data_IF_716426835679
#
_entry.id   IF_716426835679
#
_cell.length_a   1.000
_cell.length_b   1.000
_cell.length_c   1.000
_cell.angle_alpha   90.00
_cell.angle_beta   90.00
_cell.angle_gamma   90.00
#
_symmetry.space_group_name_H-M   'P 1'
#
loop_
_entity.id
_entity.type
_entity.pdbx_description
1 polymer ?
#
# COMPACT_ATOMS: atom_id res chain seq x y z
N UNK A 1 -7.67 7.64 46.46
CA UNK A 1 -6.29 7.27 46.52
C UNK A 1 -5.62 7.93 45.31
N UNK A 2 -4.88 8.91 45.02
CA UNK A 2 -4.09 8.68 43.64
C UNK A 2 -2.78 8.34 44.06
N UNK A 3 -2.41 7.45 43.22
CA UNK A 3 -1.12 6.48 43.09
C UNK A 3 -0.35 7.04 41.84
N UNK A 4 0.50 7.40 41.95
CA UNK A 4 1.68 7.73 41.40
C UNK A 4 1.78 7.36 39.81
N UNK A 5 1.74 8.68 38.87
CA UNK A 5 2.55 8.78 37.77
C UNK A 5 3.73 8.45 37.66
N UNK A 6 4.20 7.38 37.39
CA UNK A 6 6.19 6.48 37.58
C UNK A 6 6.71 7.05 36.42
N UNK A 7 7.80 8.34 36.58
CA UNK A 7 7.96 8.70 34.94
C UNK A 7 9.44 8.03 34.11
N UNK A 8 9.39 6.73 34.52
CA UNK A 8 10.33 5.97 34.62
C UNK A 8 10.46 4.52 33.68
N UNK A 9 8.95 3.89 33.29
CA UNK A 9 8.70 2.84 32.49
C UNK A 9 8.69 3.35 31.12
N UNK A 10 10.21 2.85 30.82
CA UNK A 10 10.09 2.97 29.10
C UNK A 10 8.84 1.87 28.83
N UNK A 11 8.49 2.54 27.37
CA UNK A 11 7.13 2.36 26.57
C UNK A 11 7.86 0.86 26.18
N UNK A 12 6.50 0.20 26.75
CA UNK A 12 6.53 -1.03 26.36
C UNK A 12 6.38 -1.49 24.86
N UNK A 13 6.93 -2.49 24.19
CA UNK A 13 7.09 -2.96 22.66
C UNK A 13 5.63 -3.24 22.54
N UNK A 14 5.66 -2.32 21.02
CA UNK A 14 3.97 -2.47 20.56
C UNK A 14 3.32 -1.55 21.18
N UNK A 15 3.36 -0.67 21.98
CA UNK A 15 3.22 0.61 22.37
C UNK A 15 3.24 1.93 20.83
N UNK A 16 2.23 2.54 20.74
CA UNK A 16 2.52 3.97 19.63
C UNK A 16 2.77 5.21 20.56
N UNK A 17 3.61 5.78 20.07
CA UNK A 17 3.62 6.85 20.11
C UNK A 17 4.03 8.09 19.80
N UNK A 18 4.24 8.99 20.31
CA UNK A 18 4.76 10.47 19.50
C UNK A 18 5.99 10.69 19.86
N UNK A 19 7.00 10.87 18.72
CA UNK A 19 8.32 11.40 18.77
C UNK A 19 8.21 12.96 18.89
N UNK A 20 8.54 13.83 19.80
CA UNK A 20 8.69 14.96 19.80
C UNK A 20 9.69 16.06 19.40
N UNK A 21 11.13 15.19 19.60
CA UNK A 21 12.13 15.80 19.80
C UNK A 21 12.70 15.93 18.77
N UNK A 22 11.84 16.08 17.27
CA UNK A 22 12.41 16.62 16.24
C UNK A 22 11.54 18.05 15.84
N UNK A 23 11.65 18.59 14.93
CA UNK A 23 11.01 19.98 13.85
C UNK A 23 9.52 19.62 13.92
N UNK A 24 9.14 18.17 13.82
CA UNK A 24 7.99 17.80 13.42
C UNK A 24 7.87 16.49 14.48
N UNK A 25 6.34 16.29 14.62
CA UNK A 25 5.80 15.16 15.29
C UNK A 25 6.12 13.92 14.51
N UNK A 26 6.78 13.30 14.73
CA UNK A 26 6.64 11.66 14.11
C UNK A 26 5.98 10.47 15.14
N UNK A 27 4.87 10.22 14.49
CA UNK A 27 4.34 8.94 15.06
C UNK A 27 4.84 7.62 14.81
N UNK A 28 4.80 6.52 16.08
CA UNK A 28 5.39 5.43 15.41
C UNK A 28 4.98 4.65 16.68
N UNK A 29 5.60 3.14 16.39
CA UNK A 29 5.31 2.00 17.04
C UNK A 29 6.82 1.81 17.73
N UNK A 30 6.71 1.47 19.09
CA UNK A 30 8.03 0.86 19.74
C UNK A 30 8.31 -0.49 19.61
N UNK A 31 9.51 -0.67 19.09
CA UNK A 31 9.84 -1.76 18.78
C UNK A 31 10.58 -2.59 19.52
N UNK A 32 11.58 -1.88 20.27
CA UNK A 32 12.74 -2.21 21.14
C UNK A 32 13.09 -0.98 21.70
N UNK A 33 13.22 -1.93 23.23
CA UNK A 33 14.09 -0.79 23.81
C UNK A 33 16.11 -1.13 24.64
N UNK A 34 16.68 -0.31 23.93
CA UNK A 34 17.94 -1.25 23.94
C UNK A 34 19.27 0.44 24.29
N UNK A 35 19.84 0.29 25.11
CA UNK A 35 20.61 0.66 25.89
C UNK A 35 20.33 2.14 26.27
N UNK A 36 19.49 2.60 26.81
CA UNK A 36 18.58 3.51 27.10
C UNK A 36 18.20 4.54 25.99
N UNK A 37 17.55 3.93 24.24
CA UNK A 37 16.86 4.52 23.59
C UNK A 37 15.43 3.43 23.56
N UNK A 38 15.29 4.07 22.96
CA UNK A 38 13.88 3.66 22.46
C UNK A 38 14.09 3.76 20.92
N UNK A 39 13.32 2.13 20.55
CA UNK A 39 13.73 2.35 19.17
C UNK A 39 12.39 1.99 18.20
N UNK A 40 12.06 3.08 17.37
CA UNK A 40 10.57 3.14 17.31
C UNK A 40 10.04 3.38 15.61
N UNK A 41 9.35 2.54 14.56
CA UNK A 41 8.96 2.46 13.41
C UNK A 41 7.69 3.35 12.93
N UNK A 42 7.89 3.36 11.79
CA UNK A 42 6.48 4.05 11.61
C UNK A 42 5.05 3.29 11.38
N UNK A 43 3.66 3.59 11.52
CA UNK A 43 2.56 2.92 12.03
C UNK A 43 2.52 1.94 10.24
N UNK A 44 2.57 2.69 9.39
CA UNK A 44 2.51 1.90 7.77
C UNK A 44 3.80 1.63 7.33
N UNK A 45 4.78 1.24 8.65
CA UNK A 45 6.13 0.53 7.80
C UNK A 45 7.59 1.58 7.75
N UNK A 46 8.21 1.23 7.00
CA UNK A 46 9.19 2.02 6.96
C UNK A 46 10.91 1.70 8.00
N UNK A 47 11.14 2.75 7.66
CA UNK A 47 12.76 2.83 8.78
C UNK A 47 12.49 3.14 10.14
N UNK A 48 13.03 2.45 10.77
CA UNK A 48 12.74 2.47 12.22
C UNK A 48 14.29 3.61 12.72
N UNK A 49 13.68 4.36 13.60
CA UNK A 49 14.57 5.56 14.18
C UNK A 49 14.75 5.13 15.99
N UNK A 50 15.75 5.93 15.94
CA UNK A 50 16.39 5.84 17.61
C UNK A 50 15.54 7.25 18.15
N UNK A 51 15.09 7.06 19.03
CA UNK A 51 14.33 8.43 20.18
C UNK A 51 14.98 8.29 21.39
N UNK A 52 14.71 8.97 22.50
CA UNK A 52 14.98 9.71 23.33
C UNK A 52 14.02 9.36 24.21
N UNK A 53 13.62 8.38 25.27
CA UNK A 53 12.26 8.36 26.48
C UNK A 53 11.62 9.38 26.69
N UNK A 54 12.49 10.20 26.83
CA UNK A 54 11.93 11.86 27.42
C UNK A 54 11.43 12.79 25.99
N UNK A 55 11.70 12.50 24.73
CA UNK A 55 11.10 12.68 23.58
C UNK A 55 10.35 11.89 23.39
N UNK A 56 9.22 11.02 24.08
CA UNK A 56 8.05 10.52 23.95
C UNK A 56 7.16 10.67 24.42
N UNK A 57 6.16 10.69 23.84
CA UNK A 57 4.82 10.68 24.71
C UNK A 57 3.89 10.24 24.19
N UNK A 58 2.61 9.91 24.79
CA UNK A 58 1.16 8.89 24.22
C UNK A 58 1.26 9.67 23.15
N UNK A 59 0.27 8.67 21.98
CA UNK A 59 -0.60 9.89 21.10
C UNK A 59 -1.70 10.62 21.29
N UNK A 60 -1.82 11.34 21.46
CA UNK A 60 -3.37 12.54 21.49
C UNK A 60 -4.50 11.70 20.55
N UNK A 61 -5.55 12.20 20.64
CA UNK A 61 -6.80 11.32 19.76
C UNK A 61 -6.59 12.05 18.49
N UNK A 62 -6.29 13.12 17.85
CA UNK A 62 -5.76 12.89 16.48
C UNK A 62 -4.65 12.58 15.71
N UNK A 63 -3.79 12.14 16.54
CA UNK A 63 -2.74 11.21 16.03
C UNK A 63 -3.29 9.69 16.09
N UNK A 64 -4.09 9.30 17.16
CA UNK A 64 -4.88 7.98 17.15
C UNK A 64 -5.31 7.46 15.93
N UNK A 65 -5.78 9.12 15.29
CA UNK A 65 -7.07 8.75 14.08
C UNK A 65 -5.70 8.78 12.80
N UNK A 66 -4.80 9.35 13.00
CA UNK A 66 -4.32 9.24 11.97
C UNK A 66 -2.93 7.81 11.99
N UNK A 67 -2.82 7.13 13.25
CA UNK A 67 -2.24 5.95 13.70
C UNK A 67 -3.30 4.82 12.84
N UNK A 68 -4.54 4.99 13.44
CA UNK A 68 -5.80 4.09 12.88
C UNK A 68 -5.85 4.06 11.09
N UNK A 69 -5.79 5.30 10.23
CA UNK A 69 -5.60 5.28 9.14
C UNK A 69 -4.05 4.48 8.45
N UNK A 70 -3.50 4.93 9.24
CA UNK A 70 -2.08 4.28 8.80
C UNK A 70 -1.87 2.79 8.86
N UNK A 71 -2.47 2.35 9.92
CA UNK A 71 -2.55 0.94 10.33
C UNK A 71 -3.63 -0.08 9.61
N UNK A 72 -4.57 0.96 9.13
CA UNK A 72 -5.61 0.15 8.68
C UNK A 72 -5.03 -0.69 7.79
N UNK A 73 -5.35 -2.15 7.40
CA UNK A 73 -4.69 -3.05 6.36
C UNK A 73 -5.21 -2.70 5.11
N UNK A 74 -4.85 -2.45 4.02
CA UNK A 74 -5.94 -2.23 2.72
C UNK A 74 -5.89 -3.13 2.41
N UNK A 75 -7.17 -3.28 2.70
CA UNK A 75 -7.57 -5.07 2.14
C UNK A 75 -7.39 -4.45 0.17
N UNK A 76 -6.30 -5.53 -0.19
CA UNK A 76 -6.37 -5.35 -1.02
C UNK A 76 -7.83 -6.67 -1.08
N UNK A 77 -8.91 -6.01 -1.22
CA UNK A 77 -10.29 -7.02 -1.48
C UNK A 77 -9.48 -7.87 -2.93
N UNK A 78 -8.96 -8.93 -2.75
CA UNK A 78 -9.34 -9.95 -3.79
C UNK A 78 -10.09 -9.63 -4.71
N UNK A 79 -9.94 -8.45 -6.01
CA UNK A 79 -10.61 -8.29 -6.65
C UNK A 79 -9.61 -8.72 -8.17
N UNK A 80 -10.59 -10.07 -8.21
CA UNK A 80 -9.84 -10.39 -9.21
C UNK A 80 -11.07 -10.02 -10.16
N UNK A 81 -11.25 -9.14 -10.82
CA UNK A 81 -11.98 -8.30 -11.79
C UNK A 81 -11.49 -9.32 -13.40
N UNK A 82 -12.08 -10.20 -12.89
CA UNK A 82 -11.80 -11.48 -13.72
C UNK A 82 -10.39 -11.35 -14.56
N UNK A 83 -8.91 -10.52 -14.34
CA UNK A 83 -7.60 -10.59 -14.15
C UNK A 83 -7.22 -12.00 -14.08
N UNK A 84 -7.49 -12.81 -13.12
CA UNK A 84 -6.97 -14.05 -12.66
C UNK A 84 -7.64 -15.35 -13.82
N UNK A 85 -8.50 -14.03 -14.21
CA UNK A 85 -9.31 -15.50 -15.42
C UNK A 85 -8.93 -15.39 -16.70
N UNK A 86 -8.42 -16.55 -17.40
CA UNK A 86 -8.24 -16.04 -18.93
C UNK A 86 -8.91 -15.66 -19.79
N UNK A 87 -7.97 -14.16 -20.02
CA UNK A 87 -8.55 -13.38 -21.05
C UNK A 87 -9.12 -13.57 -22.53
N UNK A 88 -10.39 -13.30 -22.85
CA UNK A 88 -10.58 -13.18 -24.04
C UNK A 88 -10.59 -13.02 -25.16
N UNK A 89 -9.83 -13.00 -26.29
CA UNK A 89 -9.57 -12.44 -26.95
C UNK A 89 -10.37 -11.26 -28.09
N UNK A 90 -10.32 -10.54 -28.29
CA UNK A 90 -11.19 -10.28 -29.73
C UNK A 90 -11.33 -10.55 -30.86
N UNK A 91 -12.89 -10.78 -31.31
CA UNK A 91 -12.52 -11.20 -32.65
C UNK A 91 -11.91 -10.72 -33.95
N UNK A 92 -10.63 -11.00 -34.35
CA UNK A 92 -9.71 -10.98 -35.77
C UNK A 92 -8.76 -10.12 -34.94
N UNK A 93 -8.58 -9.69 -33.99
CA UNK A 93 -7.59 -9.42 -32.97
C UNK A 93 -5.97 -10.19 -32.68
N UNK A 94 -5.06 -10.04 -34.15
CA UNK A 94 -3.72 -10.67 -33.53
C UNK A 94 -3.71 -10.55 -32.68
N UNK A 95 -2.85 -9.23 -31.87
CA UNK A 95 -2.21 -8.48 -30.67
C UNK A 95 -2.88 -9.65 -29.42
N UNK A 96 -4.08 -9.52 -29.62
CA UNK A 96 -4.93 -10.42 -28.07
C UNK A 96 -4.88 -12.01 -28.16
N UNK A 97 -4.94 -12.55 -29.50
CA UNK A 97 -4.61 -14.07 -29.69
C UNK A 97 -3.14 -14.16 -28.88
N UNK A 98 -2.13 -13.44 -29.38
CA UNK A 98 -1.13 -13.40 -28.94
C UNK A 98 -0.95 -13.40 -27.31
N UNK A 99 -1.33 -12.14 -26.37
CA UNK A 99 -1.23 -12.16 -24.93
C UNK A 99 -2.40 -12.86 -24.50
N UNK A 100 -3.33 -13.40 -24.98
CA UNK A 100 -4.14 -15.33 -24.53
C UNK A 100 -3.09 -15.92 -24.81
N UNK A 101 -2.42 -16.18 -25.39
CA UNK A 101 -1.12 -17.53 -25.09
C UNK A 101 -0.24 -16.96 -24.32
N UNK A 102 0.38 -15.67 -24.38
CA UNK A 102 1.20 -15.54 -23.05
C UNK A 102 0.86 -15.53 -21.69
N UNK A 103 -0.82 -15.51 -21.54
CA UNK A 103 -1.07 -15.59 -20.68
C UNK A 103 -1.32 -17.16 -20.15
N UNK A 104 -1.63 -17.59 -20.92
CA UNK A 104 -1.55 -19.50 -20.83
C UNK A 104 0.00 -20.13 -20.41
N UNK A 105 0.71 -19.20 -21.09
CA UNK A 105 2.46 -19.56 -20.70
C UNK A 105 2.87 -19.22 -19.50
N UNK A 106 2.47 -17.87 -19.03
CA UNK A 106 2.38 -17.73 -17.26
C UNK A 106 1.76 -18.51 -16.42
N UNK A 107 0.69 -19.08 -16.52
CA UNK A 107 -0.42 -19.31 -15.81
C UNK A 107 0.14 -20.88 -15.93
N UNK A 108 0.92 -21.95 -16.38
CA UNK A 108 1.72 -23.08 -16.33
C UNK A 108 2.67 -23.18 -15.19
N UNK A 109 1.95 -24.01 -14.85
CA UNK A 109 2.80 -24.54 -13.24
C UNK A 109 4.00 -25.08 -13.76
N UNK A 110 5.08 -24.19 -12.87
CA UNK A 110 6.22 -24.67 -13.27
C UNK A 110 7.44 -23.46 -13.13
N UNK A 111 8.82 -23.49 -13.15
CA UNK A 111 9.56 -22.08 -12.91
C UNK A 111 9.21 -21.06 -13.71
N UNK A 112 8.46 -21.70 -15.11
CA UNK A 112 7.96 -20.46 -15.91
C UNK A 112 6.41 -19.74 -15.65
N UNK A 113 6.16 -20.15 -14.37
CA UNK A 113 4.69 -20.42 -13.75
C UNK A 113 5.03 -18.29 -13.25
N UNK A 114 4.33 -17.14 -13.40
CA UNK A 114 4.12 -15.97 -13.38
C UNK A 114 3.33 -15.04 -13.29
N UNK A 115 2.10 -15.03 -12.30
CA UNK A 115 1.12 -14.92 -12.06
C UNK A 115 0.86 -13.13 -12.61
N UNK A 116 2.13 -12.59 -11.80
CA UNK A 116 1.93 -10.96 -12.25
C UNK A 116 2.09 -10.96 -13.64
N UNK A 117 3.34 -11.49 -14.65
CA UNK A 117 3.01 -11.04 -16.32
C UNK A 117 1.44 -11.61 -16.55
N UNK A 118 0.96 -12.83 -16.33
CA UNK A 118 -0.25 -13.56 -16.72
C UNK A 118 -1.61 -11.68 -16.28
N UNK A 119 -1.76 -11.37 -15.29
CA UNK A 119 -2.21 -10.29 -15.06
C UNK A 119 -2.11 -9.02 -16.11
N UNK A 120 -0.68 -8.84 -16.03
CA UNK A 120 -0.55 -7.80 -17.03
C UNK A 120 -0.80 -7.86 -18.36
N UNK A 121 -0.66 -9.51 -19.07
CA UNK A 121 -1.50 -9.91 -20.57
C UNK A 121 -3.29 -9.21 -20.56
N UNK A 122 -3.70 -9.61 -18.82
CA UNK A 122 -5.14 -9.61 -18.95
C UNK A 122 -5.54 -8.23 -19.18
N UNK A 123 -4.90 -6.88 -18.63
CA UNK A 123 -4.86 -5.93 -18.56
C UNK A 123 -4.40 -5.28 -20.00
N UNK A 124 -3.78 -5.70 -20.92
CA UNK A 124 -3.30 -5.09 -21.71
C UNK A 124 -3.99 -5.70 -23.04
N UNK A 125 -4.62 -7.09 -22.76
CA UNK A 125 -6.20 -6.90 -23.93
C UNK A 125 -7.11 -6.22 -23.19
N UNK A 126 -7.80 -5.97 -21.89
CA UNK A 126 -8.85 -4.91 -21.69
C UNK A 126 -8.32 -3.65 -22.03
N UNK A 127 -7.38 -2.82 -22.16
CA UNK A 127 -7.00 -2.34 -22.38
C UNK A 127 -6.71 -1.40 -23.78
N UNK A 128 -6.33 -2.52 -24.60
CA UNK A 128 -6.13 -2.34 -26.18
C UNK A 128 -7.33 -1.78 -26.79
N UNK A 129 -7.15 -0.70 -27.93
CA UNK A 129 -8.17 -0.49 -28.54
C UNK A 129 -8.30 -1.34 -29.54
N UNK A 130 -9.65 -2.10 -29.67
CA UNK A 130 -10.40 -2.55 -30.94
C UNK A 130 -10.66 -1.36 -31.77
N UNK A 131 -11.29 -1.52 -32.84
CA UNK A 131 -12.20 -0.53 -33.02
C UNK A 131 -13.99 -0.91 -33.12
N UNK A 132 -14.46 -0.09 -32.48
CA UNK A 132 -14.19 0.64 -31.81
C UNK A 132 -13.64 0.83 -30.41
N UNK A 133 -13.36 1.96 -29.47
CA UNK A 133 -11.75 1.48 -28.56
C UNK A 133 -12.60 1.08 -27.50
N UNK A 134 -12.09 -0.08 -26.67
CA UNK A 134 -12.77 -0.57 -25.39
C UNK A 134 -12.49 0.85 -24.21
N UNK A 135 -11.57 1.57 -24.25
CA UNK A 135 -10.79 2.48 -23.86
C UNK A 135 -12.61 4.04 -24.15
N UNK A 136 -13.88 4.27 -23.03
CA UNK A 136 -14.18 5.05 -23.25
C UNK A 136 -13.26 6.67 -22.51
N UNK A 137 -12.42 6.74 -23.70
CA UNK A 137 -11.86 8.37 -23.12
C UNK A 137 -12.55 8.76 -23.82
N UNK A 138 -12.79 10.08 -23.88
CA UNK A 138 -13.65 11.17 -24.37
C UNK A 138 -12.98 11.19 -25.49
N UNK A 139 -13.84 10.98 -26.60
CA UNK A 139 -13.13 11.52 -27.99
C UNK A 139 -12.64 13.20 -28.02
N UNK A 140 -12.89 13.72 -27.44
CA UNK A 140 -12.48 15.13 -27.01
C UNK A 140 -12.04 15.79 -25.91
N UNK A 141 -11.13 16.86 -26.08
CA UNK A 141 -10.39 17.35 -25.55
C UNK A 141 -11.04 17.97 -24.48
N UNK A 142 -11.20 18.53 -23.18
CA UNK A 142 -11.92 19.14 -22.31
C UNK A 142 -11.75 20.40 -22.78
N UNK A 143 -12.79 21.36 -22.54
CA UNK A 143 -12.81 22.52 -23.24
C UNK A 143 -11.96 23.59 -22.23
N UNK A 144 -11.23 24.20 -23.06
CA UNK A 144 -10.48 25.42 -22.52
C UNK A 144 -11.14 26.31 -21.88
N UNK A 145 -10.26 26.76 -20.46
CA UNK A 145 -10.75 27.55 -19.52
C UNK A 145 -10.48 28.91 -20.01
N UNK A 146 -11.28 29.22 -20.14
CA UNK A 146 -11.49 30.86 -21.03
C UNK A 146 -11.28 31.51 -19.33
N UNK A 147 -10.11 32.22 -19.28
CA UNK A 147 -9.59 33.29 -18.05
C UNK A 147 -10.63 34.67 -18.37
#
# INVERSE_FOLDING_TARGET
MPVCDNPSSLPAAGVFVADIGGKTVRLGQVCRTQSGRVYVRPPGGGAEWAASPGDLRAPTEEEWTRIRVLTTPVLVLSADHGLRARPEPAPDCTPCVHLARWFDHYMRRGPQHDESAAVDCAVEIRNHPHDPPKMTLKRDAPPEVRR
#
